data_IF_339677623546
#
_entry.id   IF_339677623546
#
_cell.length_a   1.000
_cell.length_b   1.000
_cell.length_c   1.000
_cell.angle_alpha   90.00
_cell.angle_beta   90.00
_cell.angle_gamma   90.00
#
_symmetry.space_group_name_H-M   'P 1'
#
loop_
_entity.id
_entity.type
_entity.pdbx_description
1 polymer ?
#
# COMPACT_ATOMS: atom_id res chain seq x y z
N UNK A 1 24.01 27.91 24.54
CA UNK A 1 23.47 28.44 23.62
C UNK A 1 22.81 27.58 22.87
N UNK A 2 21.15 27.45 23.06
CA UNK A 2 20.65 26.25 21.62
C UNK A 2 20.36 27.39 20.63
N UNK A 3 20.18 26.63 19.32
CA UNK A 3 19.82 27.57 18.47
C UNK A 3 18.42 27.56 18.31
N UNK A 4 18.46 29.03 17.68
CA UNK A 4 16.86 29.30 17.68
C UNK A 4 16.44 28.51 16.40
N UNK A 5 14.95 28.04 16.38
CA UNK A 5 14.29 27.86 15.18
C UNK A 5 14.55 28.10 14.63
N UNK A 6 14.72 27.77 13.11
CA UNK A 6 14.35 28.59 11.81
C UNK A 6 13.10 29.15 11.80
N UNK A 7 12.82 30.78 11.48
CA UNK A 7 11.44 31.04 11.38
C UNK A 7 11.49 30.49 9.83
N UNK A 8 10.04 30.60 10.08
CA UNK A 8 9.09 30.33 8.53
C UNK A 8 9.76 30.28 7.21
N UNK A 9 9.34 30.02 6.01
CA UNK A 9 9.46 31.14 4.79
C UNK A 9 8.00 31.90 4.72
N UNK A 10 8.99 33.01 4.10
CA UNK A 10 7.94 34.20 3.37
C UNK A 10 7.01 33.80 2.53
N UNK A 11 5.73 34.19 2.80
CA UNK A 11 4.14 34.13 2.14
C UNK A 11 5.16 33.88 0.38
N UNK A 12 5.65 35.32 0.10
CA UNK A 12 6.07 35.14 -1.11
C UNK A 12 7.18 34.03 -1.58
N UNK A 13 8.07 33.53 -1.07
CA UNK A 13 8.96 31.97 -1.26
C UNK A 13 8.18 31.17 -1.18
N UNK A 14 6.78 30.90 -0.47
CA UNK A 14 6.14 29.96 -0.93
C UNK A 14 5.60 29.70 -2.01
N UNK A 15 4.71 31.13 -2.52
CA UNK A 15 3.70 31.46 -3.47
C UNK A 15 4.94 30.85 -4.92
N UNK A 16 5.97 31.27 -4.99
CA UNK A 16 7.01 30.72 -6.09
C UNK A 16 7.66 29.46 -5.50
N UNK A 17 7.81 28.60 -4.82
CA UNK A 17 8.04 27.38 -4.91
C UNK A 17 6.71 26.75 -5.48
N UNK A 18 5.24 27.05 -5.08
CA UNK A 18 4.11 26.19 -5.34
C UNK A 18 4.63 26.76 -7.23
N UNK A 19 4.68 27.61 -7.61
CA UNK A 19 4.72 28.03 -9.05
C UNK A 19 5.62 26.76 -9.34
N UNK A 20 7.00 27.03 -9.32
CA UNK A 20 7.87 26.15 -9.63
C UNK A 20 7.68 24.55 -9.55
N UNK A 21 6.90 24.46 -8.67
CA UNK A 21 6.50 22.91 -8.53
C UNK A 21 5.50 22.23 -9.43
N UNK A 22 4.72 23.26 -9.66
CA UNK A 22 3.62 23.16 -10.96
C UNK A 22 4.05 22.87 -12.13
N UNK A 23 4.80 23.85 -12.54
CA UNK A 23 6.45 24.04 -13.66
C UNK A 23 6.70 22.55 -14.01
N UNK A 24 7.60 22.17 -12.91
CA UNK A 24 7.93 20.72 -12.99
C UNK A 24 6.60 19.84 -13.16
N UNK A 25 5.97 19.43 -12.44
CA UNK A 25 5.01 18.47 -12.78
C UNK A 25 4.42 18.06 -14.23
N UNK A 26 4.21 19.61 -14.85
CA UNK A 26 4.05 19.57 -16.19
C UNK A 26 4.74 19.28 -17.32
N UNK A 27 6.21 19.78 -16.98
CA UNK A 27 7.11 19.55 -17.58
C UNK A 27 7.45 17.38 -17.88
N UNK A 28 7.27 17.29 -16.76
CA UNK A 28 7.62 15.57 -16.33
C UNK A 28 6.23 14.64 -17.23
N UNK A 29 5.12 15.80 -16.54
CA UNK A 29 4.00 14.94 -17.14
C UNK A 29 3.89 14.76 -18.86
N UNK A 30 4.48 15.94 -19.51
CA UNK A 30 5.27 16.16 -21.20
C UNK A 30 5.90 15.29 -21.26
N UNK A 31 6.85 15.16 -20.90
CA UNK A 31 8.37 14.51 -21.23
C UNK A 31 7.69 12.54 -21.41
N UNK A 32 6.80 12.36 -20.23
CA UNK A 32 6.18 11.49 -19.83
C UNK A 32 5.19 10.72 -20.98
N UNK A 33 4.40 11.72 -21.44
CA UNK A 33 3.34 11.52 -22.79
C UNK A 33 4.66 11.45 -23.71
N UNK A 34 5.04 12.36 -24.43
CA UNK A 34 6.44 11.82 -25.05
C UNK A 34 6.59 10.69 -25.33
N UNK A 35 7.35 9.95 -24.48
CA UNK A 35 8.10 8.61 -23.94
C UNK A 35 7.24 7.45 -24.44
N UNK A 36 5.86 7.80 -24.03
CA UNK A 36 4.70 7.12 -24.39
C UNK A 36 4.29 7.02 -25.81
N UNK A 37 4.40 7.94 -26.83
CA UNK A 37 4.04 7.85 -28.26
C UNK A 37 5.48 7.28 -29.08
N UNK A 38 6.55 7.71 -28.47
CA UNK A 38 7.85 7.22 -29.26
C UNK A 38 8.28 5.51 -29.44
N UNK A 39 7.06 5.08 -28.73
CA UNK A 39 7.16 3.41 -28.49
C UNK A 39 8.57 3.22 -27.39
N UNK A 40 9.36 3.70 -27.06
CA UNK A 40 9.97 3.91 -26.16
C UNK A 40 10.14 3.11 -24.46
N UNK A 41 9.42 1.73 -24.85
CA UNK A 41 9.36 0.75 -23.70
C UNK A 41 10.70 0.82 -22.46
N UNK A 42 10.08 1.85 -21.45
CA UNK A 42 10.45 2.16 -20.25
C UNK A 42 10.07 1.05 -19.48
N UNK A 43 11.26 0.28 -19.49
CA UNK A 43 11.61 -0.68 -18.11
C UNK A 43 10.82 -0.42 -16.86
N UNK A 44 9.89 -0.72 -16.66
CA UNK A 44 8.59 -0.50 -15.17
C UNK A 44 10.02 -0.71 -14.35
N UNK A 45 10.43 0.23 -13.03
CA UNK A 45 10.71 -0.23 -12.04
C UNK A 45 10.14 -0.74 -11.23
N UNK A 46 10.43 -2.32 -10.78
CA UNK A 46 9.24 -2.71 -9.68
C UNK A 46 9.57 -2.20 -8.53
N UNK A 47 8.05 -1.61 -8.30
CA UNK A 47 8.29 -0.41 -6.65
C UNK A 47 7.76 -1.98 -5.66
N UNK A 48 9.33 -2.17 -5.15
CA UNK A 48 8.33 -2.97 -4.15
C UNK A 48 7.38 -2.09 -3.10
N UNK A 49 6.64 -2.91 -3.62
CA UNK A 49 5.36 -2.55 -2.67
C UNK A 49 5.26 -3.24 -1.22
N UNK A 50 5.95 -2.02 -0.31
CA UNK A 50 6.22 -1.91 0.88
C UNK A 50 4.89 -3.17 1.46
N UNK A 51 5.01 -3.99 2.39
CA UNK A 51 4.01 -4.75 3.13
C UNK A 51 3.31 -3.25 4.33
N UNK A 52 2.00 -3.36 3.67
CA UNK A 52 1.20 -2.44 4.53
C UNK A 52 1.09 -2.95 6.14
N UNK A 53 1.99 -1.86 6.97
CA UNK A 53 1.38 -2.70 8.92
C UNK A 53 -0.38 -2.44 8.72
N UNK A 54 -0.60 -3.37 9.26
CA UNK A 54 -1.73 -3.80 9.72
C UNK A 54 -2.39 -2.39 10.73
N UNK A 55 -2.90 -1.75 10.41
CA UNK A 55 -3.92 -0.86 11.35
C UNK A 55 -3.86 -1.10 12.63
N UNK A 56 -4.16 -0.62 13.81
CA UNK A 56 -4.29 -1.04 15.29
C UNK A 56 -5.68 -1.81 15.38
N UNK A 57 -6.53 -1.38 14.49
CA UNK A 57 -7.90 -1.70 14.41
C UNK A 57 -8.15 -2.94 13.51
N UNK A 58 -7.25 -3.70 12.39
CA UNK A 58 -7.50 -4.46 11.75
C UNK A 58 -7.07 -5.57 12.64
N UNK A 59 -8.92 -6.07 12.73
CA UNK A 59 -9.23 -7.49 13.72
C UNK A 59 -9.04 -8.28 12.72
N UNK A 60 -7.83 -8.78 12.89
CA UNK A 60 -8.13 -10.23 12.41
C UNK A 60 -9.26 -11.56 12.26
N UNK A 61 -10.13 -11.32 11.25
CA UNK A 61 -10.75 -11.83 11.35
C UNK A 61 -11.30 -13.02 12.10
N UNK A 62 -12.63 -13.24 13.27
CA UNK A 62 -12.57 -13.79 13.78
C UNK A 62 -11.70 -14.71 13.79
N UNK A 63 -10.58 -15.62 13.94
CA UNK A 63 -9.62 -16.44 13.98
C UNK A 63 -10.39 -17.87 14.84
N UNK A 64 -11.40 -17.87 14.62
CA UNK A 64 -11.93 -19.52 14.98
C UNK A 64 -12.57 -19.84 14.16
N UNK A 65 -12.39 -19.20 12.33
CA UNK A 65 -13.39 -19.94 11.30
C UNK A 65 -12.48 -20.83 11.07
N UNK A 66 -13.03 -22.56 10.92
CA UNK A 66 -12.29 -23.62 10.64
C UNK A 66 -12.31 -23.23 9.05
N UNK A 67 -11.55 -23.24 8.30
CA UNK A 67 -11.21 -23.34 7.08
C UNK A 67 -11.27 -22.18 5.98
N UNK A 68 -11.45 -22.25 5.17
CA UNK A 68 -11.31 -21.02 4.49
C UNK A 68 -13.08 -20.33 3.68
N UNK A 69 -13.77 -19.39 3.89
CA UNK A 69 -15.04 -19.10 3.79
C UNK A 69 -14.82 -18.17 2.39
N UNK A 70 -15.90 -18.64 1.58
CA UNK A 70 -15.94 -17.50 0.04
C UNK A 70 -17.40 -17.82 -0.63
N UNK A 71 -17.67 -16.80 -1.05
CA UNK A 71 -19.19 -16.90 -1.60
C UNK A 71 -20.22 -17.43 -0.87
N UNK A 72 -20.34 -17.84 -0.19
CA UNK A 72 -21.27 -18.31 0.98
C UNK A 72 -21.18 -19.76 1.16
N UNK A 73 -19.90 -20.31 0.95
CA UNK A 73 -19.22 -21.55 1.21
C UNK A 73 -18.44 -21.89 2.10
N UNK A 74 -17.95 -22.78 2.39
CA UNK A 74 -17.06 -23.41 3.55
C UNK A 74 -16.44 -23.98 2.99
N UNK A 75 -15.57 -23.69 2.95
CA UNK A 75 -14.04 -24.68 2.05
C UNK A 75 -12.94 -25.51 3.44
N UNK A 76 -12.93 -26.76 3.28
CA UNK A 76 -12.34 -27.54 4.14
C UNK A 76 -10.86 -28.23 3.84
N UNK A 77 -10.13 -28.05 4.50
CA UNK A 77 -8.97 -28.55 3.76
C UNK A 77 -8.92 -29.67 4.82
N UNK A 78 -7.78 -31.13 3.83
CA UNK A 78 -7.88 -32.38 4.98
C UNK A 78 -7.39 -31.86 6.48
N UNK A 79 -6.41 -30.77 6.61
CA UNK A 79 -6.08 -30.89 7.73
C UNK A 79 -7.39 -30.08 9.07
N UNK A 80 -7.82 -29.29 8.21
CA UNK A 80 -9.28 -29.11 8.38
C UNK A 80 -9.95 -29.85 9.27
N UNK A 81 -10.31 -31.16 8.57
CA UNK A 81 -11.20 -32.43 9.20
C UNK A 81 -10.41 -33.53 10.12
N UNK A 82 -9.37 -33.13 9.45
CA UNK A 82 -8.39 -34.06 10.51
C UNK A 82 -8.48 -33.45 11.84
N UNK A 83 -8.40 -31.91 12.12
CA UNK A 83 -8.52 -32.02 13.31
C UNK A 83 -10.23 -32.12 13.84
N UNK A 84 -11.11 -31.47 13.06
CA UNK A 84 -12.67 -32.52 13.59
C UNK A 84 -12.55 -33.85 14.66
N UNK A 85 -11.89 -35.07 13.75
CA UNK A 85 -11.97 -36.11 13.76
C UNK A 85 -11.19 -36.34 15.12
N UNK A 86 -9.75 -36.44 15.11
CA UNK A 86 -9.37 -36.22 15.96
C UNK A 86 -9.98 -35.65 17.51
N UNK A 87 -10.36 -34.83 17.14
CA UNK A 87 -11.37 -34.17 18.62
C UNK A 87 -12.06 -35.36 19.21
N UNK A 88 -13.00 -35.57 18.39
CA UNK A 88 -14.15 -36.45 18.44
C UNK A 88 -13.42 -37.88 19.05
N UNK A 89 -12.55 -38.33 19.05
CA UNK A 89 -11.68 -39.23 19.44
C UNK A 89 -11.41 -39.43 21.32
N UNK A 90 -10.99 -37.92 21.22
CA UNK A 90 -10.99 -37.07 22.49
C UNK A 90 -12.22 -37.23 23.45
N UNK A 91 -13.32 -37.35 23.45
CA UNK A 91 -14.84 -37.31 23.95
C UNK A 91 -15.05 -38.80 24.19
#
# INVERSE_FOLDING_TARGET
NQPKKPRGKNIQQHLQEVRERKRKEQEEREQQQQNHSAGTILKRKKQKLQPKKKGLNEVRGMDYQLGRFRNGVQYLSRQDIEKITKNKKLR
#
